data_IF_426572794745
#
_entry.id   IF_426572794745
#
_cell.length_a   1.000
_cell.length_b   1.000
_cell.length_c   1.000
_cell.angle_alpha   90.00
_cell.angle_beta   90.00
_cell.angle_gamma   90.00
#
_symmetry.space_group_name_H-M   'P 1'
#
loop_
_entity.id
_entity.type
_entity.pdbx_description
1 polymer ?
#
# COMPACT_ATOMS: atom_id res chain seq x y z
N UNK A 1 -37.04 0.96 -26.94
CA UNK A 1 -38.42 0.93 -26.18
C UNK A 1 -37.84 -0.09 -25.17
N UNK A 2 -37.51 0.37 -23.87
CA UNK A 2 -37.65 -0.67 -22.70
C UNK A 2 -39.04 -0.42 -22.34
N UNK A 3 -39.68 -1.65 -21.87
CA UNK A 3 -41.16 -1.69 -21.06
C UNK A 3 -40.99 -1.75 -19.72
N UNK A 4 -40.79 -0.65 -18.97
CA UNK A 4 -41.18 -0.75 -17.06
C UNK A 4 -42.66 0.30 -17.13
N UNK A 5 -43.51 -0.24 -16.76
CA UNK A 5 -45.07 -0.03 -16.46
C UNK A 5 -44.67 1.27 -15.58
N UNK A 6 -45.14 2.44 -15.49
CA UNK A 6 -45.11 3.88 -14.87
C UNK A 6 -46.01 3.40 -13.72
N UNK A 7 -46.12 2.05 -12.78
CA UNK A 7 -47.20 1.68 -11.75
C UNK A 7 -46.60 2.05 -10.72
N UNK A 8 -44.88 1.84 -10.72
CA UNK A 8 -44.29 1.59 -9.56
C UNK A 8 -43.90 2.99 -8.73
N UNK A 9 -44.13 4.21 -9.10
CA UNK A 9 -43.83 5.77 -9.10
C UNK A 9 -45.25 6.47 -8.42
N UNK A 10 -46.70 5.45 -8.26
CA UNK A 10 -47.54 6.12 -7.76
C UNK A 10 -47.38 6.53 -6.46
N UNK A 11 -46.53 4.72 -5.29
CA UNK A 11 -46.48 4.59 -4.18
C UNK A 11 -45.32 5.74 -3.36
N UNK A 12 -44.79 6.53 -4.21
CA UNK A 12 -44.18 7.89 -3.28
C UNK A 12 -44.67 8.93 -3.17
N UNK A 13 -45.39 9.47 -4.20
CA UNK A 13 -46.66 10.36 -4.25
C UNK A 13 -47.56 10.57 -2.74
N UNK A 14 -48.09 9.44 -2.31
CA UNK A 14 -49.21 9.28 -1.75
C UNK A 14 -48.47 9.95 -0.32
N UNK A 15 -47.28 9.82 0.23
CA UNK A 15 -46.44 10.27 1.44
C UNK A 15 -46.50 11.91 1.89
N UNK A 16 -46.07 12.64 0.63
CA UNK A 16 -45.62 14.21 0.67
C UNK A 16 -46.66 15.07 -0.24
N UNK A 17 -47.65 15.93 0.01
CA UNK A 17 -48.37 16.40 -0.65
C UNK A 17 -47.80 17.84 -1.20
N UNK A 18 -46.79 17.75 -2.10
CA UNK A 18 -46.44 19.28 -2.88
C UNK A 18 -45.10 18.79 -4.19
N UNK A 19 -45.02 17.77 -4.42
CA UNK A 19 -43.55 17.13 -5.10
C UNK A 19 -44.08 16.45 -6.61
N UNK A 20 -43.58 17.51 -7.69
CA UNK A 20 -44.26 17.33 -9.00
C UNK A 20 -42.65 17.05 -9.78
N UNK A 21 -42.73 15.43 -9.78
CA UNK A 21 -41.57 14.39 -10.76
C UNK A 21 -41.67 14.99 -12.05
N UNK A 22 -40.99 15.82 -13.08
CA UNK A 22 -41.02 16.35 -14.45
C UNK A 22 -39.97 15.67 -15.18
N UNK A 23 -40.49 14.77 -16.21
CA UNK A 23 -39.01 14.38 -17.24
C UNK A 23 -39.21 14.57 -18.51
N UNK A 24 -37.65 15.61 -18.66
CA UNK A 24 -37.80 15.76 -20.34
C UNK A 24 -37.25 14.98 -20.93
N UNK A 25 -37.39 14.21 -22.65
CA UNK A 25 -37.18 13.68 -23.10
C UNK A 25 -35.93 14.61 -23.92
N UNK A 26 -34.71 14.14 -23.54
CA UNK A 26 -33.55 14.36 -24.60
C UNK A 26 -33.20 13.39 -26.05
N UNK A 27 -33.11 14.17 -27.39
CA UNK A 27 -32.75 13.26 -28.62
C UNK A 27 -31.68 13.27 -28.50
N UNK A 28 -31.05 12.08 -28.87
CA UNK A 28 -29.60 10.96 -29.11
C UNK A 28 -28.52 11.22 -28.40
N UNK A 29 -28.20 10.29 -28.69
CA UNK A 29 -27.01 9.68 -27.76
C UNK A 29 -25.67 9.65 -26.64
N UNK A 30 -26.64 10.61 -25.71
CA UNK A 30 -26.13 10.53 -24.20
C UNK A 30 -26.74 10.89 -23.02
N UNK A 31 -27.26 9.56 -22.23
CA UNK A 31 -28.20 9.41 -21.34
C UNK A 31 -27.42 10.13 -20.09
N UNK A 32 -27.54 11.64 -20.07
CA UNK A 32 -28.11 12.44 -18.64
C UNK A 32 -29.15 12.80 -18.17
N UNK A 33 -29.46 12.39 -17.29
CA UNK A 33 -30.43 12.60 -16.40
C UNK A 33 -30.65 14.36 -15.64
N UNK A 34 -31.39 14.49 -15.97
CA UNK A 34 -31.25 15.77 -15.01
C UNK A 34 -32.16 15.61 -14.43
N UNK A 35 -32.37 15.03 -13.11
CA UNK A 35 -33.24 15.06 -12.09
C UNK A 35 -33.29 16.67 -11.77
N UNK A 36 -34.43 17.23 -11.68
CA UNK A 36 -34.64 19.07 -11.13
C UNK A 36 -36.11 18.79 -10.17
N UNK A 37 -35.89 19.20 -9.05
CA UNK A 37 -37.20 19.49 -8.14
C UNK A 37 -37.54 20.93 -7.91
N UNK A 38 -38.66 20.94 -8.45
CA UNK A 38 -39.27 22.17 -8.66
C UNK A 38 -40.75 21.87 -7.99
N UNK A 39 -40.40 22.65 -6.70
CA UNK A 39 -41.68 23.03 -5.74
C UNK A 39 -42.44 24.58 -6.77
N UNK A 40 -43.67 24.12 -6.60
CA UNK A 40 -44.83 25.05 -7.05
C UNK A 40 -44.61 26.15 -6.05
N UNK A 41 -44.75 27.29 -6.82
CA UNK A 41 -44.33 28.80 -5.59
C UNK A 41 -46.01 28.61 -4.55
N UNK A 42 -46.29 27.94 -4.03
CA UNK A 42 -48.15 27.98 -3.28
C UNK A 42 -47.97 26.71 -2.32
N UNK A 43 -46.84 26.91 -1.06
CA UNK A 43 -46.58 26.23 0.42
C UNK A 43 -45.85 27.37 1.02
N UNK A 44 -46.74 27.97 1.79
CA UNK A 44 -46.31 29.10 2.67
C UNK A 44 -45.54 28.02 4.28
N UNK A 45 -44.39 28.08 4.80
CA UNK A 45 -44.06 27.92 6.18
C UNK A 45 -44.11 26.46 6.29
N UNK A 46 -42.74 26.20 6.17
CA UNK A 46 -42.69 24.90 6.97
C UNK A 46 -40.89 24.65 7.09
N UNK A 47 -40.46 24.61 7.65
CA UNK A 47 -38.80 24.77 8.09
C UNK A 47 -38.02 23.14 7.46
N UNK A 48 -37.54 23.14 6.89
CA UNK A 48 -36.50 21.80 6.15
C UNK A 48 -34.95 22.59 6.20
N UNK A 49 -34.46 21.99 7.14
CA UNK A 49 -32.98 22.88 7.03
C UNK A 49 -32.44 22.08 5.82
N UNK A 50 -31.03 22.61 5.85
CA UNK A 50 -30.20 21.96 4.54
C UNK A 50 -29.41 21.01 4.74
N UNK A 51 -29.77 20.00 5.91
CA UNK A 51 -29.28 19.01 6.56
C UNK A 51 -30.20 18.07 5.90
N UNK A 52 -31.68 18.15 6.48
CA UNK A 52 -31.95 17.24 6.24
C UNK A 52 -32.22 16.72 4.35
N UNK A 53 -32.22 17.97 3.62
CA UNK A 53 -32.01 18.23 1.97
C UNK A 53 -31.10 17.40 1.76
N UNK A 54 -29.98 17.42 2.24
CA UNK A 54 -28.94 16.59 2.01
C UNK A 54 -29.02 14.77 1.84
N UNK A 55 -29.62 14.54 3.20
CA UNK A 55 -29.91 13.24 3.62
C UNK A 55 -31.45 12.65 2.54
N UNK A 56 -31.68 13.67 2.24
CA UNK A 56 -32.89 13.24 1.13
C UNK A 56 -32.52 12.81 -0.12
N UNK A 57 -31.37 14.31 -0.32
CA UNK A 57 -30.72 13.53 -2.04
C UNK A 57 -30.37 12.38 -2.01
N UNK A 58 -29.14 12.02 -0.72
CA UNK A 58 -28.35 10.48 -0.66
C UNK A 58 -29.25 9.17 -0.64
N UNK A 59 -30.64 9.69 0.57
CA UNK A 59 -31.36 8.54 0.06
C UNK A 59 -31.98 7.99 -1.04
N UNK A 60 -32.29 9.33 -1.68
CA UNK A 60 -32.66 8.87 -2.92
C UNK A 60 -31.78 8.46 -3.71
N UNK A 61 -30.29 8.75 -4.16
CA UNK A 61 -29.29 8.54 -4.80
C UNK A 61 -29.08 7.06 -4.75
N UNK A 62 -29.44 6.59 -3.08
CA UNK A 62 -28.97 5.29 -3.23
C UNK A 62 -29.75 4.00 -3.68
N UNK A 63 -31.27 5.00 -3.33
CA UNK A 63 -32.34 4.17 -3.99
C UNK A 63 -32.07 3.80 -5.62
N UNK A 64 -32.12 4.74 -6.10
CA UNK A 64 -31.65 4.85 -7.50
C UNK A 64 -30.51 3.75 -8.33
N UNK A 65 -29.74 3.78 -7.30
CA UNK A 65 -28.33 2.89 -7.61
C UNK A 65 -28.65 1.56 -7.34
N UNK A 66 -29.47 1.12 -6.55
CA UNK A 66 -30.37 -0.07 -6.09
C UNK A 66 -31.00 -0.71 -7.41
N UNK A 67 -31.97 0.16 -8.10
CA UNK A 67 -33.03 0.35 -9.36
C UNK A 67 -31.61 -0.49 -10.77
N UNK A 68 -30.64 0.22 -10.19
CA UNK A 68 -29.71 -0.37 -11.90
C UNK A 68 -28.45 -1.06 -11.49
N UNK A 69 -28.45 -1.69 -10.46
CA UNK A 69 -27.36 -2.85 -10.39
C UNK A 69 -28.34 -3.64 -9.68
N UNK A 70 -29.06 -4.83 -9.93
CA UNK A 70 -29.14 -6.12 -9.96
C UNK A 70 -30.72 -6.94 -11.22
N UNK A 71 -30.10 -7.37 -11.89
CA UNK A 71 -30.75 -8.76 -12.78
C UNK A 71 -30.45 -10.10 -11.92
N UNK A 72 -31.31 -10.22 -10.81
CA UNK A 72 -32.13 -11.56 -10.15
C UNK A 72 -32.65 -11.26 -9.13
N UNK A 73 -33.95 -11.01 -8.64
CA UNK A 73 -34.48 -10.96 -7.53
C UNK A 73 -34.91 -12.50 -6.77
N UNK A 74 -33.97 -13.03 -5.97
CA UNK A 74 -34.22 -13.77 -4.76
C UNK A 74 -35.19 -13.58 -3.86
N UNK A 75 -36.13 -13.95 -3.71
CA UNK A 75 -37.56 -13.84 -3.18
C UNK A 75 -36.84 -14.65 -1.36
N UNK A 76 -36.93 -13.18 -0.47
CA UNK A 76 -36.43 -14.11 1.03
C UNK A 76 -38.12 -14.09 1.83
N UNK A 77 -38.38 -14.71 1.80
CA UNK A 77 -39.91 -15.06 3.26
C UNK A 77 -38.94 -14.70 4.36
N UNK A 78 -39.67 -14.04 4.93
CA UNK A 78 -39.53 -13.39 6.26
C UNK A 78 -40.21 -14.45 6.90
N UNK A 79 -39.21 -15.29 8.19
CA UNK A 79 -39.40 -15.50 9.54
C UNK A 79 -38.00 -15.94 10.45
N UNK A 80 -37.49 -15.26 10.58
CA UNK A 80 -36.27 -15.54 11.41
C UNK A 80 -36.97 -14.57 12.90
N UNK A 81 -36.45 -15.01 13.74
CA UNK A 81 -36.88 -14.43 15.42
C UNK A 81 -36.02 -13.13 15.09
N UNK A 82 -36.82 -12.03 15.98
CA UNK A 82 -36.36 -10.62 16.46
C UNK A 82 -35.34 -10.89 17.19
N UNK A 83 -34.25 -10.76 17.24
CA UNK A 83 -32.86 -10.67 18.37
C UNK A 83 -33.23 -9.62 18.82
N UNK A 84 -33.97 -9.03 20.02
CA UNK A 84 -34.39 -8.07 21.24
C UNK A 84 -32.72 -7.99 21.99
N UNK A 85 -31.88 -7.60 21.23
CA UNK A 85 -30.65 -6.68 21.70
C UNK A 85 -29.52 -6.33 20.59
N UNK A 86 -30.23 -5.26 20.30
CA UNK A 86 -29.30 -4.62 19.51
C UNK A 86 -29.90 -2.80 19.98
N UNK A 87 -30.01 -2.83 20.95
CA UNK A 87 -29.52 -1.39 22.01
C UNK A 87 -28.04 -1.03 22.63
N UNK A 88 -27.64 -0.13 21.83
CA UNK A 88 -25.96 0.44 22.45
C UNK A 88 -25.09 -0.11 22.40
N UNK A 89 -24.73 0.36 20.83
CA UNK A 89 -23.57 0.30 20.44
C UNK A 89 -23.84 1.51 19.88
N UNK A 90 -23.94 2.82 20.51
CA UNK A 90 -23.90 3.90 20.06
C UNK A 90 -22.51 3.93 20.13
N UNK A 91 -21.94 4.84 18.59
CA UNK A 91 -20.92 5.50 18.16
C UNK A 91 -20.64 6.39 18.90
N UNK A 92 -19.43 5.77 20.02
CA UNK A 92 -19.08 7.17 20.73
C UNK A 92 -18.73 8.88 19.30
N UNK A 93 -19.36 9.29 19.78
CA UNK A 93 -18.98 10.74 19.06
C UNK A 93 -17.25 10.38 18.69
N UNK A 94 -16.71 10.56 17.95
CA UNK A 94 -15.34 10.60 17.75
C UNK A 94 -14.72 12.09 18.53
N UNK A 95 -14.26 11.77 19.65
CA UNK A 95 -13.87 13.10 20.65
C UNK A 95 -12.95 13.91 19.86
N UNK A 96 -12.99 14.97 19.94
CA UNK A 96 -12.37 15.80 19.52
C UNK A 96 -10.80 15.59 19.92
N UNK A 97 -9.64 14.90 18.86
CA UNK A 97 -8.56 14.50 19.52
C UNK A 97 -7.59 15.16 19.06
N UNK A 98 -6.51 15.10 19.20
CA UNK A 98 -5.34 16.68 19.24
C UNK A 98 -4.27 15.93 19.76
N UNK A 99 -3.30 16.56 18.70
CA UNK A 99 -1.52 15.59 18.43
C UNK A 99 -1.29 16.76 19.66
N UNK A 100 -1.00 16.60 21.19
CA UNK A 100 -0.21 17.47 21.92
C UNK A 100 1.11 17.52 21.96
N UNK A 101 2.19 16.36 21.36
CA UNK A 101 2.83 16.85 21.15
C UNK A 101 3.83 15.43 20.16
N UNK A 102 5.06 15.56 19.80
CA UNK A 102 5.69 14.56 19.48
C UNK A 102 7.05 14.86 19.42
N UNK A 103 7.30 13.43 19.83
CA UNK A 103 9.11 12.90 19.94
C UNK A 103 9.36 12.21 18.93
N UNK A 104 10.87 12.57 19.01
CA UNK A 104 11.98 12.08 18.04
C UNK A 104 13.14 11.07 18.55
N UNK A 105 13.48 10.04 18.77
CA UNK A 105 14.71 9.65 19.13
C UNK A 105 15.37 9.00 18.86
N UNK A 106 16.49 9.24 18.15
CA UNK A 106 17.87 8.33 17.74
C UNK A 106 18.42 7.70 18.26
N UNK A 107 18.72 6.13 17.56
CA UNK A 107 19.16 5.22 18.20
C UNK A 107 20.37 4.50 17.26
N UNK A 108 21.30 4.15 17.29
CA UNK A 108 22.38 3.18 17.14
C UNK A 108 23.06 2.06 17.39
N UNK A 109 22.40 0.69 17.01
CA UNK A 109 22.26 -0.55 17.09
C UNK A 109 24.00 -0.69 16.67
N UNK A 110 24.94 -0.62 17.10
CA UNK A 110 26.10 -1.45 16.83
C UNK A 110 25.93 -3.03 16.63
N UNK A 111 26.98 -3.54 15.67
CA UNK A 111 27.07 -4.84 14.77
C UNK A 111 29.03 -4.91 15.17
N UNK A 112 28.78 -6.17 15.66
CA UNK A 112 30.25 -6.63 15.94
C UNK A 112 29.77 -8.45 15.93
N UNK A 113 30.25 -8.99 14.44
CA UNK A 113 31.24 -8.05 13.30
C UNK A 113 29.84 -7.46 12.39
N UNK A 114 30.87 -6.39 11.78
CA UNK A 114 29.85 -5.37 10.95
C UNK A 114 28.78 -6.04 10.13
N UNK A 115 27.57 -5.93 9.48
CA UNK A 115 26.90 -6.08 8.61
C UNK A 115 27.76 -6.00 6.97
N UNK A 116 27.63 -6.90 6.61
CA UNK A 116 28.16 -6.86 4.99
C UNK A 116 26.97 -6.96 4.31
N UNK A 117 26.30 -5.96 3.97
CA UNK A 117 24.90 -5.74 3.26
C UNK A 117 25.38 -6.37 1.64
N UNK A 118 24.77 -6.55 0.50
CA UNK A 118 25.25 -6.98 -0.19
C UNK A 118 24.93 -5.49 -1.43
N UNK A 119 24.09 -4.92 -1.43
CA UNK A 119 24.09 -3.48 -1.82
C UNK A 119 25.01 -2.59 -1.27
N UNK A 120 25.60 -2.95 -0.64
CA UNK A 120 26.78 -1.92 0.07
C UNK A 120 27.97 -2.37 0.07
N UNK A 121 28.79 -1.73 -0.73
CA UNK A 121 30.85 -1.87 -0.55
C UNK A 121 31.24 -1.91 0.49
N UNK A 122 30.88 -1.31 1.58
CA UNK A 122 31.40 -0.80 2.67
C UNK A 122 30.33 -1.97 4.19
N UNK A 123 31.17 -2.43 5.09
CA UNK A 123 30.53 -3.29 6.13
C UNK A 123 29.98 -1.82 6.96
N UNK A 124 28.63 -2.30 7.33
CA UNK A 124 27.99 -1.44 8.39
C UNK A 124 27.95 -1.81 9.70
N UNK A 125 28.61 -0.96 10.44
CA UNK A 125 29.10 -1.41 12.05
C UNK A 125 27.66 -0.95 12.64
N UNK A 126 26.95 0.25 12.28
CA UNK A 126 26.22 0.27 13.29
C UNK A 126 24.54 0.53 12.08
N UNK A 127 23.47 0.40 12.54
CA UNK A 127 22.46 0.51 12.03
C UNK A 127 21.69 1.77 12.55
N UNK A 128 21.22 2.66 12.10
CA UNK A 128 21.10 3.78 12.89
C UNK A 128 19.09 3.62 12.88
N UNK A 129 18.57 4.25 13.76
CA UNK A 129 17.01 4.07 13.74
C UNK A 129 16.25 5.33 14.53
N UNK A 130 15.67 6.08 13.61
CA UNK A 130 14.48 6.96 14.63
C UNK A 130 13.61 6.27 14.82
N UNK A 131 13.00 6.38 15.72
CA UNK A 131 11.81 6.46 16.89
C UNK A 131 10.59 7.43 16.57
N UNK A 132 9.56 7.15 16.05
CA UNK A 132 8.63 8.75 16.25
C UNK A 132 7.39 8.38 17.59
N UNK A 133 7.52 9.08 18.33
CA UNK A 133 5.97 8.75 19.22
C UNK A 133 5.24 10.33 18.93
N UNK A 134 3.77 9.86 18.66
CA UNK A 134 2.71 11.12 18.21
C UNK A 134 1.99 10.91 19.51
N UNK A 135 1.87 11.91 20.68
CA UNK A 135 1.24 11.89 21.60
C UNK A 135 -0.54 12.44 21.08
N UNK A 136 -1.22 11.93 21.49
CA UNK A 136 -2.46 12.88 21.95
C UNK A 136 -2.66 13.51 22.97
N UNK A 137 -3.95 14.37 23.17
CA UNK A 137 -3.75 14.78 24.76
C UNK A 137 -4.96 13.93 25.30
N UNK A 138 -4.82 12.52 24.80
CA UNK A 138 -5.78 11.84 25.92
C UNK A 138 -4.81 10.69 26.32
N UNK A 139 -3.71 10.98 26.12
CA UNK A 139 -2.48 9.97 26.52
C UNK A 139 -1.90 8.94 25.59
N UNK A 140 -3.22 8.69 24.42
CA UNK A 140 -2.54 7.72 23.45
C UNK A 140 -1.39 7.92 22.91
N UNK A 141 -0.35 7.10 22.27
CA UNK A 141 0.73 7.07 21.68
C UNK A 141 0.65 6.35 20.50
N UNK A 142 1.00 6.80 19.59
CA UNK A 142 1.28 6.17 18.03
C UNK A 142 3.02 5.78 17.67
N UNK A 143 3.29 5.13 17.25
CA UNK A 143 4.78 4.65 17.08
C UNK A 143 5.12 4.36 15.60
N UNK A 144 6.00 4.96 15.01
CA UNK A 144 6.77 4.67 14.13
C UNK A 144 8.00 4.83 13.84
N UNK A 145 9.03 4.77 12.53
CA UNK A 145 9.84 4.21 12.10
C UNK A 145 10.85 4.24 11.11
N UNK A 146 11.89 4.80 10.71
CA UNK A 146 12.39 4.87 9.85
C UNK A 146 14.40 5.14 10.23
N UNK A 147 14.56 5.31 9.31
CA UNK A 147 16.01 5.92 9.06
C UNK A 147 16.81 7.19 9.93
N UNK A 148 17.90 7.80 9.74
CA UNK A 148 18.29 8.47 10.43
C UNK A 148 17.11 9.86 9.82
N UNK A 149 16.49 10.39 10.84
CA UNK A 149 15.09 11.72 10.39
C UNK A 149 15.73 12.94 10.73
N UNK A 150 17.34 13.15 10.44
CA UNK A 150 18.08 14.75 10.39
C UNK A 150 16.93 15.58 9.80
N UNK A 151 16.94 16.67 11.60
CA UNK A 151 16.12 18.21 10.62
C UNK A 151 14.55 18.20 10.58
N UNK A 152 14.07 16.43 10.92
CA UNK A 152 12.44 16.74 11.13
C UNK A 152 11.87 17.60 12.04
N UNK A 153 12.54 17.85 13.17
CA UNK A 153 12.30 18.91 14.62
C UNK A 153 11.64 20.21 13.77
N UNK A 154 12.21 20.83 12.86
CA UNK A 154 12.46 22.07 12.24
C UNK A 154 10.39 22.28 11.48
N UNK A 155 9.83 20.75 11.38
CA UNK A 155 8.70 20.32 10.92
C UNK A 155 7.20 20.13 11.66
N UNK A 156 7.77 19.66 13.21
CA UNK A 156 6.92 18.95 14.26
C UNK A 156 5.79 19.64 14.23
N UNK A 157 6.14 21.00 14.36
CA UNK A 157 5.08 22.33 14.94
C UNK A 157 3.34 22.27 13.46
N UNK A 158 3.90 21.90 12.29
CA UNK A 158 2.75 21.67 11.34
C UNK A 158 1.63 20.35 11.59
N UNK A 159 2.18 19.67 12.90
CA UNK A 159 0.76 18.18 12.87
C UNK A 159 0.85 18.86 14.24
N UNK A 160 1.85 19.32 15.01
CA UNK A 160 1.09 19.65 16.80
C UNK A 160 -0.49 20.17 16.67
N UNK A 161 -1.07 20.01 17.52
CA UNK A 161 -2.82 20.65 17.71
C UNK A 161 -3.60 19.94 16.71
N UNK A 162 -3.30 19.54 15.33
CA UNK A 162 -4.00 19.02 14.78
C UNK A 162 -4.95 17.80 15.19
N UNK A 163 -5.71 17.33 14.61
CA UNK A 163 -6.37 16.33 14.77
C UNK A 163 -5.92 14.50 14.39
N UNK A 164 -5.18 13.99 14.71
CA UNK A 164 -4.52 12.67 14.83
C UNK A 164 -5.32 11.75 13.53
N UNK A 165 -6.30 12.04 13.70
CA UNK A 165 -7.28 11.21 12.39
C UNK A 165 -7.67 12.32 11.11
N UNK A 166 -7.06 13.24 10.84
CA UNK A 166 -7.07 13.58 9.73
C UNK A 166 -5.58 12.95 9.11
N UNK A 167 -5.72 12.18 8.57
CA UNK A 167 -4.63 11.07 8.12
C UNK A 167 -4.31 11.56 6.15
N UNK A 168 -5.50 12.47 5.78
CA UNK A 168 -5.19 12.48 4.43
C UNK A 168 -4.84 14.21 4.26
N UNK A 169 -4.72 14.93 5.30
CA UNK A 169 -4.10 16.40 5.76
C UNK A 169 -3.14 15.78 6.33
N UNK A 170 -2.71 15.52 7.33
CA UNK A 170 -1.19 14.89 7.32
C UNK A 170 0.11 14.46 6.45
N UNK A 171 -1.19 13.21 5.74
CA UNK A 171 -0.31 13.13 4.15
C UNK A 171 0.23 14.07 3.77
N UNK A 172 -0.43 15.19 3.42
CA UNK A 172 -0.16 16.24 2.33
C UNK A 172 1.26 17.06 2.81
N UNK A 173 0.68 17.32 3.95
CA UNK A 173 1.74 18.59 4.94
C UNK A 173 3.58 17.39 4.52
N UNK A 174 3.39 16.13 4.97
CA UNK A 174 4.14 14.91 5.01
C UNK A 174 4.59 14.98 3.42
N UNK A 175 4.08 15.06 3.09
CA UNK A 175 4.68 14.63 1.25
C UNK A 175 5.59 16.00 0.68
N UNK A 176 5.28 17.37 1.33
CA UNK A 176 5.65 18.25 1.00
C UNK A 176 6.98 18.42 1.81
N UNK A 177 7.01 18.30 2.96
CA UNK A 177 8.04 18.15 3.90
C UNK A 177 9.21 16.90 3.32
N UNK A 178 8.81 16.02 2.81
CA UNK A 178 9.70 14.93 2.18
C UNK A 178 10.61 15.80 0.72
N UNK A 179 10.13 16.73 0.10
CA UNK A 179 10.88 17.46 -1.15
C UNK A 179 11.51 18.48 -0.38
N UNK A 180 11.28 19.42 1.12
CA UNK A 180 12.24 19.63 1.51
C UNK A 180 13.74 18.85 2.71
N UNK A 181 12.77 18.36 3.16
CA UNK A 181 13.86 17.62 4.55
C UNK A 181 14.38 16.07 4.11
N UNK A 182 14.13 15.74 5.51
CA UNK A 182 14.16 14.27 5.09
C UNK A 182 13.13 13.24 4.75
N UNK A 183 13.47 12.04 4.94
CA UNK A 183 12.27 11.15 4.56
C UNK A 183 11.51 11.00 5.71
N UNK A 184 10.05 11.89 5.78
CA UNK A 184 9.01 12.10 7.07
C UNK A 184 7.95 10.68 7.33
N UNK A 185 8.32 9.94 6.60
CA UNK A 185 7.26 8.54 6.53
C UNK A 185 6.74 7.92 7.56
N UNK A 186 8.13 7.71 8.97
CA UNK A 186 7.92 7.29 10.51
C UNK A 186 6.48 8.66 10.46
N UNK A 187 6.29 9.70 10.60
CA UNK A 187 5.42 9.90 11.40
C UNK A 187 4.03 9.33 11.10
N UNK A 188 3.75 9.21 9.63
CA UNK A 188 3.08 9.00 8.99
C UNK A 188 2.47 7.11 9.59
N UNK A 189 2.86 6.92 9.67
CA UNK A 189 3.63 5.40 10.64
C UNK A 189 2.56 5.39 12.29
N UNK A 190 3.38 6.75 12.58
CA UNK A 190 2.94 6.89 14.05
C UNK A 190 1.24 7.41 14.30
N UNK A 191 0.77 8.28 12.88
CA UNK A 191 -0.30 8.75 12.88
C UNK A 191 -1.37 7.31 12.88
N UNK A 192 -1.31 6.16 11.80
CA UNK A 192 -1.79 5.16 11.70
C UNK A 192 -1.64 4.47 12.86
N UNK A 193 -0.78 3.96 13.52
CA UNK A 193 -0.44 3.39 14.86
C UNK A 193 -1.32 4.15 16.07
N UNK A 194 -1.47 5.09 16.21
CA UNK A 194 -2.27 6.12 17.09
C UNK A 194 -4.02 6.27 16.81
N UNK A 195 -4.56 6.12 14.98
CA UNK A 195 -5.59 6.21 14.46
C UNK A 195 -6.25 4.70 14.92
N UNK A 196 -5.20 3.69 15.48
CA UNK A 196 -5.77 2.26 15.05
C UNK A 196 -6.39 2.36 16.72
N UNK A 197 -5.15 3.04 17.60
CA UNK A 197 -5.29 2.77 19.12
C UNK A 197 -6.28 3.63 19.74
N UNK A 198 -6.99 4.51 18.92
CA UNK A 198 -7.93 5.83 19.06
C UNK A 198 -9.08 4.62 19.03
N UNK A 199 -9.05 4.06 18.26
CA UNK A 199 -10.37 3.29 17.24
C UNK A 199 -10.60 1.74 17.80
N UNK A 200 -9.53 1.69 18.74
CA UNK A 200 -9.56 0.03 19.42
C UNK A 200 -9.94 -1.02 18.00
N UNK A 201 -9.01 -0.72 17.04
CA UNK A 201 -8.62 -1.47 15.83
C UNK A 201 -7.74 -1.71 14.86
N UNK A 202 -7.18 -2.84 15.08
CA UNK A 202 -5.83 -3.01 13.89
C UNK A 202 -5.68 -2.26 12.47
N UNK A 203 -4.71 -1.20 12.00
CA UNK A 203 -4.37 -1.16 11.32
C UNK A 203 -4.40 -1.44 9.87
N UNK A 204 -4.66 -2.86 9.68
CA UNK A 204 -5.14 -3.98 8.07
C UNK A 204 -6.21 -3.84 8.17
N UNK A 205 -6.85 -3.71 9.54
CA UNK A 205 -9.02 -3.39 9.68
C UNK A 205 -8.95 -2.25 8.89
N UNK A 206 -8.41 -1.28 9.44
CA UNK A 206 -8.64 0.12 8.54
C UNK A 206 -8.27 0.34 7.17
N UNK A 207 -7.57 -0.50 7.10
CA UNK A 207 -7.02 -0.12 5.77
C UNK A 207 -7.92 -1.17 4.31
N UNK A 208 -9.05 -1.84 4.77
CA UNK A 208 -9.39 -2.51 3.86
C UNK A 208 -10.08 -3.92 4.45
N UNK A 209 -9.14 -4.29 5.19
CA UNK A 209 -9.25 -6.06 6.54
C UNK A 209 -9.07 -6.78 4.79
N UNK A 210 -8.56 -6.71 4.23
CA UNK A 210 -8.12 -8.02 2.86
C UNK A 210 -7.59 -9.40 3.57
N UNK A 211 -6.70 -9.34 4.99
CA UNK A 211 -6.51 -10.73 5.74
C UNK A 211 -5.50 -10.25 6.47
N UNK A 212 -5.98 -10.73 8.24
CA UNK A 212 -4.96 -10.78 8.89
C UNK A 212 -3.94 -11.98 8.77
N UNK A 213 -3.22 -12.59 7.64
CA UNK A 213 -2.12 -13.48 7.64
C UNK A 213 -1.77 -13.11 6.39
N UNK A 214 -0.54 -12.80 6.04
CA UNK A 214 0.56 -13.00 5.31
C UNK A 214 1.33 -14.17 5.54
N UNK A 215 1.81 -14.57 3.86
CA UNK A 215 2.96 -15.41 3.68
C UNK A 215 4.24 -14.36 3.46
N UNK A 216 5.48 -14.37 4.11
CA UNK A 216 6.72 -14.48 4.18
C UNK A 216 7.14 -14.85 2.67
N UNK A 217 8.52 -14.29 2.87
CA UNK A 217 9.84 -15.10 1.87
C UNK A 217 10.71 -14.61 3.00
N UNK A 218 12.03 -14.85 2.82
CA UNK A 218 13.42 -14.76 3.77
C UNK A 218 14.13 -13.89 2.54
N UNK A 219 14.95 -12.62 3.07
CA UNK A 219 15.65 -11.84 2.28
C UNK A 219 17.16 -12.54 3.35
N UNK A 220 17.88 -12.68 2.33
CA UNK A 220 19.38 -13.28 2.61
C UNK A 220 20.11 -11.94 2.86
N UNK A 221 20.06 -10.99 2.43
CA UNK A 221 20.72 -9.97 2.61
C UNK A 221 22.30 -9.67 2.70
N UNK A 222 22.94 -10.55 2.19
CA UNK A 222 24.43 -10.73 2.10
C UNK A 222 24.78 -11.71 1.08
N UNK A 223 25.80 -11.31 0.42
CA UNK A 223 26.56 -12.33 -0.66
C UNK A 223 27.29 -13.46 0.66
N UNK A 224 27.27 -14.79 0.08
CA UNK A 224 28.10 -15.30 0.55
C UNK A 224 28.48 -16.84 0.14
N UNK A 225 29.39 -17.17 -0.14
CA UNK A 225 29.99 -18.26 -0.27
C UNK A 225 29.32 -19.57 -0.74
N UNK A 226 29.18 -20.02 -2.13
CA UNK A 226 27.92 -20.97 -2.18
C UNK A 226 27.93 -22.19 -1.50
N UNK A 227 28.43 -22.93 -0.64
CA UNK A 227 27.99 -23.55 0.31
C UNK A 227 27.55 -23.38 1.20
N UNK A 228 28.11 -21.76 1.72
CA UNK A 228 27.35 -21.50 2.96
C UNK A 228 25.96 -20.73 2.26
N UNK A 229 25.80 -19.97 1.02
CA UNK A 229 24.31 -19.52 0.93
C UNK A 229 23.28 -20.88 1.05
N UNK A 230 23.87 -22.35 0.29
CA UNK A 230 22.97 -23.13 -0.02
C UNK A 230 22.73 -23.56 1.47
N UNK A 231 23.51 -24.33 2.28
CA UNK A 231 22.84 -24.12 3.78
C UNK A 231 22.28 -23.34 4.23
N UNK A 232 22.57 -21.81 4.38
CA UNK A 232 21.63 -20.61 4.81
C UNK A 232 20.17 -20.88 4.21
N UNK A 233 19.95 -21.13 2.82
CA UNK A 233 18.78 -21.71 2.29
C UNK A 233 18.44 -22.71 2.71
N UNK A 234 18.58 -23.90 3.19
CA UNK A 234 18.20 -25.24 3.75
C UNK A 234 17.63 -24.49 4.85
N UNK A 235 18.43 -23.78 5.74
CA UNK A 235 18.32 -23.70 6.83
C UNK A 235 16.72 -22.58 7.08
N UNK A 236 16.51 -22.20 6.11
CA UNK A 236 15.42 -21.32 5.99
C UNK A 236 14.30 -22.06 5.85
N UNK A 237 14.36 -22.79 4.60
CA UNK A 237 12.86 -24.24 4.07
C UNK A 237 13.06 -25.04 5.59
N UNK A 238 13.67 -25.63 5.97
CA UNK A 238 13.70 -25.90 7.91
C UNK A 238 12.77 -25.22 8.32
N UNK A 239 13.19 -24.09 8.78
CA UNK A 239 12.44 -22.92 9.78
C UNK A 239 11.09 -22.41 8.64
N UNK A 240 10.71 -23.46 7.93
CA UNK A 240 8.94 -23.12 6.82
C UNK A 240 9.36 -22.09 6.52
N UNK A 241 10.15 -21.46 5.47
CA UNK A 241 9.79 -20.23 4.48
C UNK A 241 9.83 -20.81 3.22
N UNK A 242 8.83 -20.73 2.40
CA UNK A 242 7.94 -21.29 1.23
C UNK A 242 8.95 -20.41 -0.19
N UNK A 243 9.61 -19.65 0.27
CA UNK A 243 10.15 -18.58 -0.72
C UNK A 243 11.67 -17.79 -0.08
N UNK A 244 12.77 -17.48 -0.51
CA UNK A 244 13.98 -17.11 -0.19
C UNK A 244 14.50 -16.44 -1.53
N UNK A 245 14.41 -15.21 -1.09
CA UNK A 245 15.26 -13.80 -1.91
C UNK A 245 16.79 -13.66 -1.46
N UNK A 246 17.27 -14.46 -2.72
CA UNK A 246 18.97 -14.46 -3.17
C UNK A 246 19.72 -13.21 -3.25
N UNK A 247 20.78 -12.76 -2.79
CA UNK A 247 21.32 -11.41 -3.47
C UNK A 247 22.77 -11.96 -4.87
N UNK A 248 22.58 -10.96 -5.86
CA UNK A 248 22.72 -11.81 -7.37
C UNK A 248 23.55 -10.16 -7.53
N UNK A 249 24.82 -10.15 -7.37
CA UNK A 249 25.37 -8.78 -7.66
C UNK A 249 27.16 -8.99 -7.51
N UNK A 250 27.48 -10.02 -7.74
CA UNK A 250 28.59 -10.39 -8.03
C UNK A 250 29.57 -9.66 -9.13
N UNK A 251 30.69 -10.07 -9.15
CA UNK A 251 31.37 -8.98 -10.16
C UNK A 251 31.45 -9.48 -11.90
N UNK A 252 31.04 -10.82 -11.57
CA UNK A 252 30.49 -11.50 -12.54
C UNK A 252 29.70 -12.25 -12.42
N UNK A 253 28.14 -12.42 -12.87
CA UNK A 253 27.20 -12.78 -12.58
C UNK A 253 26.99 -14.35 -12.94
N UNK A 254 27.94 -14.68 -13.80
CA UNK A 254 27.90 -16.45 -13.71
C UNK A 254 28.12 -17.12 -12.56
N UNK A 255 29.41 -15.95 -11.71
CA UNK A 255 29.55 -16.82 -10.32
C UNK A 255 27.72 -16.55 -9.55
N UNK A 256 27.56 -15.63 -9.38
CA UNK A 256 25.64 -15.89 -9.06
C UNK A 256 24.82 -17.12 -9.69
N UNK A 257 24.73 -17.04 -10.78
CA UNK A 257 24.30 -18.32 -11.50
C UNK A 257 25.01 -19.47 -10.78
N UNK A 258 25.94 -19.52 -10.80
CA UNK A 258 26.44 -20.85 -10.17
C UNK A 258 26.21 -21.25 -8.45
N UNK A 259 26.03 -19.95 -7.63
CA UNK A 259 25.53 -19.61 -6.48
C UNK A 259 23.87 -20.11 -6.61
N UNK A 260 23.63 -19.38 -7.05
CA UNK A 260 22.09 -19.92 -7.46
C UNK A 260 21.51 -21.52 -7.89
N UNK A 261 22.56 -22.02 -8.30
CA UNK A 261 22.30 -23.54 -9.38
C UNK A 261 22.86 -24.20 -7.50
N UNK A 262 23.70 -24.11 -6.93
CA UNK A 262 24.34 -24.55 -5.66
C UNK A 262 22.90 -24.82 -4.52
N UNK A 263 22.15 -23.53 -4.37
CA UNK A 263 20.85 -23.68 -3.88
C UNK A 263 19.78 -24.15 -4.22
N UNK A 264 19.77 -24.51 -5.59
CA UNK A 264 18.69 -25.14 -6.03
C UNK A 264 18.88 -26.76 -6.11
N UNK A 265 19.94 -27.03 -6.11
CA UNK A 265 20.35 -28.48 -6.00
C UNK A 265 19.57 -28.56 -4.59
N UNK A 266 20.30 -27.88 -3.25
CA UNK A 266 20.05 -27.62 -1.79
C UNK A 266 18.49 -28.07 -1.77
N UNK A 267 17.58 -27.30 -2.05
CA UNK A 267 16.07 -26.84 -1.43
C UNK A 267 15.35 -27.26 -2.44
N UNK A 268 15.55 -28.14 -3.72
CA UNK A 268 14.66 -28.79 -4.73
C UNK A 268 13.53 -27.37 -5.25
N UNK A 269 12.98 -28.12 -6.08
CA UNK A 269 12.07 -27.49 -7.04
C UNK A 269 10.77 -26.76 -6.11
N UNK A 270 10.33 -27.36 -4.76
CA UNK A 270 9.18 -26.84 -3.52
C UNK A 270 9.52 -25.44 -3.36
N UNK A 271 10.57 -24.50 -3.44
CA UNK A 271 10.95 -23.46 -2.81
C UNK A 271 10.69 -22.52 -4.17
N UNK A 272 10.44 -21.42 -3.78
CA UNK A 272 10.74 -20.46 -4.70
C UNK A 272 11.43 -19.24 -4.21
N UNK A 273 12.33 -19.09 -5.17
CA UNK A 273 14.07 -18.65 -5.37
C UNK A 273 13.36 -17.23 -6.72
N UNK A 274 13.74 -15.96 -5.57
CA UNK A 274 13.84 -15.02 -6.11
C UNK A 274 15.08 -14.08 -6.07
N UNK A 275 15.64 -13.34 -6.69
CA UNK A 275 17.00 -12.78 -6.86
C UNK A 275 16.85 -11.18 -6.84
N UNK A 276 17.52 -10.74 -6.29
CA UNK A 276 17.74 -9.18 -6.25
C UNK A 276 19.33 -8.67 -6.72
N UNK A 277 19.39 -8.07 -8.13
CA UNK A 277 20.27 -7.70 -8.68
C UNK A 277 21.11 -6.37 -8.10
N UNK A 278 20.58 -5.60 -6.73
CA UNK A 278 20.65 -4.75 -6.43
C UNK A 278 21.09 -3.73 -7.69
N UNK A 279 20.70 -3.41 -9.07
CA UNK A 279 21.24 -2.24 -10.08
C UNK A 279 20.30 -0.83 -9.71
N UNK A 280 19.50 -0.85 -8.63
CA UNK A 280 18.68 0.43 -8.40
C UNK A 280 18.86 1.31 -7.33
N UNK A 281 19.08 0.17 -6.12
CA UNK A 281 19.37 1.03 -4.72
C UNK A 281 20.95 1.11 -5.26
N UNK A 282 21.67 2.20 -5.08
CA UNK A 282 22.91 2.49 -5.27
C UNK A 282 23.60 3.48 -4.16
N UNK A 283 24.59 2.97 -3.89
CA UNK A 283 25.09 3.90 -2.71
C UNK A 283 25.84 4.97 -3.44
N UNK A 284 25.77 6.16 -2.12
CA UNK A 284 26.74 7.35 -2.29
C UNK A 284 27.95 7.39 -3.10
N UNK A 285 28.85 6.22 -2.87
CA UNK A 285 29.97 6.05 -3.07
C UNK A 285 30.04 5.15 -4.21
N UNK A 286 29.17 4.25 -5.15
CA UNK A 286 29.31 3.67 -5.91
C UNK A 286 29.42 4.01 -7.31
N UNK A 287 30.52 4.18 -7.80
CA UNK A 287 31.14 4.40 -9.09
C UNK A 287 30.24 3.72 -10.41
N UNK A 288 30.79 2.26 -10.62
CA UNK A 288 30.63 1.52 -11.41
C UNK A 288 28.83 1.71 -11.97
N UNK A 289 29.03 2.05 -13.33
CA UNK A 289 27.66 1.57 -14.41
C UNK A 289 26.67 0.03 -13.90
N UNK A 290 25.78 0.77 -13.69
CA UNK A 290 24.50 -0.74 -13.68
C UNK A 290 24.81 -1.26 -15.34
N UNK A 291 23.76 -2.34 -14.68
CA UNK A 291 23.90 -3.04 -15.83
C UNK A 291 23.13 -2.67 -17.39
N UNK A 292 23.68 -3.10 -18.81
CA UNK A 292 22.92 -2.50 -19.59
C UNK A 292 21.81 -3.14 -19.56
N UNK A 293 20.94 -3.13 -20.30
CA UNK A 293 19.58 -4.01 -20.77
C UNK A 293 20.29 -5.09 -21.85
N UNK A 294 21.04 -5.32 -22.42
CA UNK A 294 21.40 -6.40 -22.72
C UNK A 294 21.79 -7.19 -22.27
N UNK A 295 22.99 -6.53 -20.99
CA UNK A 295 23.47 -7.66 -19.95
C UNK A 295 21.87 -8.63 -19.19
N UNK A 296 20.71 -7.64 -18.33
CA UNK A 296 20.02 -8.03 -18.21
C UNK A 296 19.44 -8.76 -19.07
N UNK A 297 19.24 -8.83 -20.06
CA UNK A 297 18.12 -9.83 -20.68
C UNK A 297 19.15 -11.41 -21.26
N UNK A 298 20.06 -11.09 -21.02
CA UNK A 298 20.91 -12.70 -20.61
C UNK A 298 21.24 -12.86 -19.58
N UNK A 299 20.88 -12.10 -18.20
CA UNK A 299 21.13 -12.57 -16.98
C UNK A 299 19.66 -13.50 -16.79
N UNK A 300 18.48 -12.70 -17.52
CA UNK A 300 17.07 -12.89 -17.18
C UNK A 300 16.94 -14.40 -17.65
N UNK A 301 17.18 -14.34 -18.67
CA UNK A 301 17.03 -16.30 -19.36
C UNK A 301 17.36 -17.46 -18.72
N UNK A 302 18.74 -16.69 -18.17
CA UNK A 302 19.19 -18.31 -17.00
C UNK A 302 18.76 -18.20 -15.65
N UNK A 303 18.62 -17.31 -15.73
CA UNK A 303 17.46 -17.33 -13.81
C UNK A 303 15.89 -17.46 -14.51
N UNK A 304 15.41 -17.92 -15.57
CA UNK A 304 14.15 -17.94 -15.98
C UNK A 304 14.48 -19.64 -16.33
N UNK A 305 15.64 -20.19 -16.75
CA UNK A 305 15.93 -21.56 -16.91
C UNK A 305 16.43 -22.24 -15.33
N UNK A 306 16.94 -21.77 -14.61
CA UNK A 306 16.53 -22.45 -12.73
C UNK A 306 15.20 -21.97 -12.27
N UNK A 307 14.04 -21.44 -12.97
CA UNK A 307 12.78 -21.51 -12.27
C UNK A 307 12.57 -20.40 -11.53
N UNK A 308 13.56 -19.26 -11.41
CA UNK A 308 13.60 -18.36 -10.34
C UNK A 308 11.82 -17.24 -10.62
N UNK A 309 11.51 -16.74 -9.38
CA UNK A 309 10.16 -16.79 -9.35
C UNK A 309 10.06 -14.52 -9.93
N UNK A 310 10.88 -13.68 -9.19
CA UNK A 310 11.15 -12.71 -10.13
C UNK A 310 13.03 -12.30 -10.39
N UNK A 311 12.90 -11.30 -10.78
CA UNK A 311 14.28 -10.46 -10.85
C UNK A 311 14.03 -8.88 -10.35
N UNK A 312 14.38 -8.52 -9.23
CA UNK A 312 14.58 -7.51 -8.86
C UNK A 312 15.72 -6.69 -9.11
N UNK A 313 15.18 -5.06 -9.30
CA UNK A 313 15.95 -4.18 -9.97
C UNK A 313 17.27 -4.35 -10.96
N UNK A 314 17.23 -5.04 -12.03
CA UNK A 314 18.05 -5.37 -12.64
C UNK A 314 18.50 -4.39 -13.65
N UNK A 315 18.09 -2.96 -13.60
CA UNK A 315 18.75 -1.68 -14.15
C UNK A 315 18.57 -0.64 -13.04
N UNK A 316 19.02 0.46 -13.85
CA UNK A 316 19.30 2.02 -12.60
C UNK A 316 17.36 2.04 -12.49
N UNK A 317 17.44 2.55 -11.17
CA UNK A 317 16.00 2.89 -10.93
C UNK A 317 15.08 4.51 -11.66
N UNK A 318 16.01 5.02 -12.32
CA UNK A 318 14.99 5.53 -13.54
C UNK A 318 15.12 5.20 -15.33
N UNK A 319 15.45 4.27 -15.04
CA UNK A 319 15.22 3.49 -16.20
C UNK A 319 13.93 2.46 -16.71
N UNK A 320 12.77 3.58 -16.23
CA UNK A 320 11.67 2.52 -16.36
C UNK A 320 11.17 2.08 -18.19
N UNK A 321 11.58 2.69 -19.03
CA UNK A 321 11.51 2.45 -20.22
C UNK A 321 12.23 0.76 -20.29
N UNK A 322 13.23 1.05 -20.21
CA UNK A 322 14.62 -0.16 -20.21
C UNK A 322 13.97 -1.33 -19.79
N UNK A 323 13.27 -1.00 -18.35
CA UNK A 323 12.39 -2.08 -17.36
C UNK A 323 11.50 -3.00 -18.32
N UNK A 324 10.37 -1.92 -18.72
CA UNK A 324 9.51 -1.95 -19.25
C UNK A 324 9.51 -3.36 -20.70
N UNK A 325 11.06 -2.50 -21.53
CA UNK A 325 11.38 -3.36 -22.85
C UNK A 325 11.93 -4.94 -21.75
N UNK A 326 12.25 -4.66 -21.10
CA UNK A 326 13.22 -6.00 -20.32
C UNK A 326 11.93 -7.05 -19.96
N UNK A 327 11.14 -7.00 -19.13
CA UNK A 327 9.49 -7.26 -18.90
C UNK A 327 9.04 -7.75 -20.00
N UNK A 328 8.88 -7.56 -21.25
CA UNK A 328 8.01 -7.74 -22.29
C UNK A 328 9.03 -8.62 -22.97
N UNK A 329 10.23 -8.62 -22.92
CA UNK A 329 11.88 -9.78 -23.61
C UNK A 329 11.90 -11.28 -22.92
N UNK A 330 11.35 -11.74 -21.56
CA UNK A 330 12.18 -12.21 -21.17
C UNK A 330 11.37 -13.23 -20.34
N UNK A 331 10.75 -13.17 -20.21
CA UNK A 331 9.44 -14.17 -19.44
C UNK A 331 9.27 -14.40 -17.91
N UNK A 332 10.19 -13.66 -17.31
CA UNK A 332 10.64 -13.35 -15.86
C UNK A 332 9.65 -12.18 -15.27
N UNK A 333 9.15 -12.56 -14.12
CA UNK A 333 8.81 -11.74 -13.70
C UNK A 333 9.65 -9.88 -13.29
N UNK A 334 9.41 -8.68 -13.67
CA UNK A 334 10.46 -7.46 -13.06
C UNK A 334 9.94 -7.11 -11.85
N UNK A 335 11.03 -7.07 -10.97
CA UNK A 335 10.71 -6.53 -9.39
C UNK A 335 10.95 -5.16 -9.13
N UNK A 336 10.63 -3.68 -9.47
CA UNK A 336 11.36 -2.86 -8.27
C UNK A 336 10.35 -1.65 -7.43
N UNK A 337 11.47 -0.86 -6.86
CA UNK A 337 10.66 0.04 -6.45
C UNK A 337 11.23 0.34 -5.18
N UNK A 338 11.98 -0.17 -4.40
CA UNK A 338 12.03 -0.36 -3.04
C UNK A 338 12.94 1.17 -2.44
N UNK A 339 13.51 2.02 -3.29
CA UNK A 339 14.11 2.88 -2.76
C UNK A 339 13.64 4.25 -3.44
N UNK A 340 12.25 3.82 -4.39
CA UNK A 340 11.58 5.22 -4.94
C UNK A 340 11.23 6.23 -4.56
N UNK A 341 11.52 7.33 -4.31
CA UNK A 341 11.54 8.39 -3.63
C UNK A 341 10.02 9.42 -3.11
N UNK A 342 9.17 9.15 -3.94
CA UNK A 342 8.05 9.68 -4.77
C UNK A 342 6.75 8.92 -5.33
N UNK A 343 5.96 9.49 -4.99
CA UNK A 343 4.67 8.83 -5.46
C UNK A 343 4.66 8.72 -6.72
N UNK A 344 5.01 9.98 -7.06
CA UNK A 344 5.31 10.01 -9.19
C UNK A 344 5.77 9.25 -9.77
N UNK A 345 7.43 8.95 -9.79
CA UNK A 345 7.82 7.60 -9.75
C UNK A 345 7.34 6.20 -9.65
N UNK A 346 6.72 6.03 -8.45
CA UNK A 346 5.78 4.70 -8.48
C UNK A 346 5.26 4.51 -9.72
N UNK A 347 4.37 6.02 -9.57
CA UNK A 347 3.29 5.79 -11.01
C UNK A 347 3.89 5.69 -12.12
N UNK A 348 5.06 6.34 -12.15
CA UNK A 348 5.90 6.20 -13.94
C UNK A 348 6.30 4.24 -13.67
N UNK A 349 6.36 3.64 -13.17
CA UNK A 349 6.38 2.30 -12.96
C UNK A 349 5.41 1.59 -13.48
N UNK A 350 4.46 2.07 -13.03
CA UNK A 350 2.83 1.24 -13.53
C UNK A 350 2.33 2.10 -14.46
N UNK A 351 2.27 3.30 -15.09
CA UNK A 351 2.41 4.01 -16.24
C UNK A 351 2.81 3.03 -17.43
N UNK A 352 4.25 3.39 -17.55
CA UNK A 352 5.08 2.37 -18.09
C UNK A 352 4.85 0.93 -18.36
N UNK A 353 4.69 0.54 -17.48
CA UNK A 353 4.15 -0.86 -17.00
C UNK A 353 5.20 -1.65 -17.10
N UNK A 354 6.89 -1.56 -16.11
CA UNK A 354 7.75 -1.74 -15.99
C UNK A 354 8.08 -2.71 -15.13
N UNK A 355 7.02 -2.86 -14.02
CA UNK A 355 7.26 -4.06 -13.27
C UNK A 355 6.54 -5.07 -13.62
N UNK A 356 6.28 -6.30 -12.97
CA UNK A 356 5.28 -7.22 -12.62
C UNK A 356 4.83 -7.37 -11.02
N UNK A 357 6.16 -6.72 -10.40
CA UNK A 357 6.26 -6.73 -9.07
C UNK A 357 6.59 -5.47 -8.28
N UNK A 358 5.66 -4.59 -8.24
CA UNK A 358 5.99 -3.22 -7.19
C UNK A 358 5.89 -2.92 -6.12
N UNK A 359 7.71 -2.65 -5.53
CA UNK A 359 8.05 -3.14 -3.83
C UNK A 359 8.08 -1.81 -2.71
N UNK A 360 7.51 -0.99 -2.69
CA UNK A 360 7.79 0.02 -1.83
C UNK A 360 7.95 -0.23 -0.66
N UNK A 361 8.71 1.14 0.30
CA UNK A 361 8.35 0.31 1.65
C UNK A 361 7.92 1.69 2.29
N UNK A 362 6.98 1.55 3.26
CA UNK A 362 6.28 2.74 3.83
C UNK A 362 7.04 3.36 5.19
N UNK A 363 8.32 2.95 5.38
CA UNK A 363 8.96 3.62 6.30
C UNK A 363 10.08 4.80 5.34
N UNK A 364 9.91 4.63 4.06
CA UNK A 364 10.93 5.30 3.40
C UNK A 364 10.04 6.19 2.21
N UNK A 365 9.02 5.82 1.82
CA UNK A 365 7.89 6.19 0.62
C UNK A 365 6.59 6.05 0.88
N UNK A 366 6.22 7.86 1.08
CA UNK A 366 4.75 7.73 0.71
C UNK A 366 4.19 7.09 2.14
N UNK A 367 4.90 6.58 3.01
CA UNK A 367 3.90 6.43 4.17
C UNK A 367 3.03 5.14 4.19
N UNK A 368 1.95 4.54 4.99
CA UNK A 368 0.94 3.85 4.88
C UNK A 368 -0.52 4.54 4.03
N UNK A 369 -0.46 6.02 4.32
CA UNK A 369 -1.55 6.64 3.67
C UNK A 369 -1.16 6.56 2.19
N UNK A 370 -0.21 7.10 1.40
CA UNK A 370 0.30 7.30 0.21
C UNK A 370 0.47 5.53 -1.01
N UNK A 371 0.76 5.23 0.25
CA UNK A 371 1.05 3.39 -0.56
C UNK A 371 0.12 2.98 -0.21
N UNK A 372 -0.91 2.92 0.66
CA UNK A 372 -2.11 2.20 -0.26
C UNK A 372 -2.99 2.56 -0.77
N UNK A 373 -2.95 3.78 -1.56
CA UNK A 373 -3.24 4.03 -2.62
C UNK A 373 -2.32 3.97 -3.92
N UNK A 374 -1.23 3.87 -3.82
CA UNK A 374 -0.30 2.83 -4.88
C UNK A 374 -0.57 1.50 -4.79
N UNK A 375 -1.28 0.68 -3.95
CA UNK A 375 -1.23 -0.64 -3.39
C UNK A 375 -2.52 -1.22 -4.63
N UNK A 376 -3.76 -0.18 -4.51
CA UNK A 376 -4.82 -0.26 -4.89
C UNK A 376 -4.98 0.27 -6.30
N UNK A 377 -3.63 1.03 -7.06
CA UNK A 377 -3.92 1.37 -8.37
C UNK A 377 -2.78 0.40 -8.60
N UNK A 378 -1.94 -0.30 -8.03
CA UNK A 378 -1.20 -1.70 -8.89
C UNK A 378 -1.97 -2.68 -8.98
N UNK A 379 -2.93 -2.99 -8.21
CA UNK A 379 -3.87 -3.85 -8.63
C UNK A 379 -4.74 -4.38 -9.71
N UNK A 380 -5.45 -2.69 -9.77
CA UNK A 380 -5.95 -2.31 -11.38
C UNK A 380 -5.09 -2.70 -12.69
N UNK A 381 -4.06 -2.27 -12.20
CA UNK A 381 -2.73 -2.44 -13.38
C UNK A 381 -2.41 -4.10 -13.14
N UNK A 382 -2.96 -5.13 -12.85
CA UNK A 382 -2.44 -6.12 -12.65
C UNK A 382 -1.25 -6.35 -11.96
N UNK A 383 -0.55 -5.50 -11.38
CA UNK A 383 0.34 -5.09 -10.77
C UNK A 383 1.09 -6.11 -9.44
N UNK A 384 1.51 -7.24 -8.98
CA UNK A 384 1.70 -7.44 -7.82
C UNK A 384 2.10 -6.47 -6.55
N UNK A 385 1.67 -6.27 -5.51
CA UNK A 385 1.77 -5.32 -4.55
C UNK A 385 2.66 -5.80 -3.62
N UNK A 386 4.35 -6.11 -3.24
CA UNK A 386 4.51 -6.73 -2.13
C UNK A 386 5.64 -5.27 -1.37
N UNK A 387 5.23 -4.97 0.05
CA UNK A 387 6.23 -4.19 0.33
C UNK A 387 7.67 -4.18 0.98
N UNK A 388 8.47 -3.69 0.41
CA UNK A 388 9.78 -4.05 0.84
C UNK A 388 9.98 -3.54 1.99
N UNK A 389 11.08 -4.72 2.86
CA UNK A 389 11.21 -4.56 4.27
C UNK A 389 12.07 -4.19 5.35
N UNK A 390 13.35 -4.24 4.26
CA UNK A 390 14.44 -4.04 5.13
C UNK A 390 14.33 -3.06 5.96
N UNK A 391 14.93 -3.13 7.17
CA UNK A 391 15.27 -1.74 8.27
C UNK A 391 14.91 -3.07 9.62
N UNK A 392 14.08 -2.10 10.82
CA UNK A 392 13.75 -2.91 11.96
C UNK A 392 12.65 -3.25 11.82
N UNK A 393 12.05 -4.00 13.06
CA UNK A 393 10.43 -4.45 13.32
C UNK A 393 9.48 -3.85 13.37
N UNK A 394 9.94 -2.64 13.63
CA UNK A 394 8.63 -1.78 13.86
C UNK A 394 8.27 -1.02 12.02
N UNK A 395 9.51 -1.68 11.81
CA UNK A 395 9.29 -1.29 10.15
C UNK A 395 8.31 -2.06 9.21
N UNK A 396 8.68 -3.32 9.55
CA UNK A 396 8.90 -4.81 9.07
C UNK A 396 6.65 -4.76 9.37
N UNK A 397 6.91 -4.14 10.80
CA UNK A 397 5.05 -4.16 11.46
C UNK A 397 4.30 -3.46 10.50
N UNK A 398 4.90 -2.26 10.16
CA UNK A 398 3.93 -1.40 9.48
C UNK A 398 3.44 -1.69 8.38
N UNK A 399 4.79 -1.99 7.44
CA UNK A 399 4.40 -2.28 5.91
C UNK A 399 3.40 -4.06 6.16
N UNK A 400 3.77 -4.84 6.76
CA UNK A 400 3.20 -5.40 7.53
C UNK A 400 1.13 -5.78 7.44
N UNK A 401 1.06 -4.78 7.93
CA UNK A 401 -0.36 -3.82 8.54
C UNK A 401 -1.06 -3.26 7.01
N UNK A 402 -0.02 -2.53 6.12
CA UNK A 402 0.09 -2.14 5.07
C UNK A 402 -0.58 -3.75 3.78
N UNK A 403 -0.03 -4.16 3.50
CA UNK A 403 -0.37 -5.11 3.10
C UNK A 403 -1.45 -6.57 2.94
N UNK A 404 -1.48 -6.33 5.06
CA UNK A 404 -2.48 -7.15 4.92
C UNK A 404 -4.46 -6.49 4.86
N UNK A 405 -3.70 -5.24 4.72
CA UNK A 405 -4.77 -4.40 4.51
C UNK A 405 -5.21 -4.16 3.00
N UNK A 406 -4.52 -3.96 2.78
CA UNK A 406 -4.49 -3.58 0.99
C UNK A 406 -4.66 -4.65 -0.09
N UNK A 407 -3.60 -5.90 0.03
CA UNK A 407 -3.49 -7.04 -0.49
C UNK A 407 -2.38 -6.81 -1.50
N UNK A 408 -2.84 -7.74 -2.59
CA UNK A 408 -1.84 -7.38 -3.76
C UNK A 408 -0.48 -8.22 -4.53
N UNK A 409 -0.47 -8.79 -3.31
CA UNK A 409 1.02 -9.66 -3.42
C UNK A 409 1.05 -11.17 -3.20
N UNK A 410 1.78 -12.21 -3.35
CA UNK A 410 1.55 -13.07 -2.71
C UNK A 410 2.44 -13.38 -1.31
N UNK A 411 3.21 -12.43 -1.46
CA UNK A 411 4.62 -12.28 -0.39
C UNK A 411 4.64 -10.92 0.28
N UNK A 412 5.21 -10.96 1.36
CA UNK A 412 5.81 -10.35 2.31
C UNK A 412 7.25 -10.32 2.26
N UNK A 413 8.39 -9.77 2.43
CA UNK A 413 9.85 -9.76 2.89
C UNK A 413 10.26 -10.08 4.14
#
# INVERSE_FOLDING_TARGET
MCPYPASDFRSLAGRWPGIVMAFRPARARTVRMRCGIRMSRTATQSSVNDEERRALIFELRVRLWGVFTSGAMATFEENAPVLENSRDVAAQPLADHRIERIEVTHHALPLDPPFRAAWDSRPQPIVPVSIVRIVSHRGAVGIGTGTALEGIEHYLDLLVGHDPLDVARHYEVLSNIDFHGCRPWPLDIALWDLAGKIRGEPVWRLLGGNSGRVRCYASTGMLRDRSALADTAAELVDRGFPAIKLRFHRADWRDDIRALESVRDAVGGSVELLVDCDQGWRMPWDTTPPWTYHQAVVVARELAELGVYWMEEPLHRGNCKGMAALRNAVGLRIAAGEMTREEYALNDLLDWQSVDVLQPNATLTCGITGLASIAARAARAEVAFTPHTWGNGIGLLANAHLFAGCGGGPWLE
#
